data_IF_799423091303
#
_entry.id   IF_799423091303
#
_cell.length_a   1.000
_cell.length_b   1.000
_cell.length_c   1.000
_cell.angle_alpha   90.00
_cell.angle_beta   90.00
_cell.angle_gamma   90.00
#
_symmetry.space_group_name_H-M   'P 1'
#
loop_
_entity.id
_entity.type
_entity.pdbx_description
1 polymer ?
#
# COMPACT_ATOMS: atom_id res chain seq x y z
N UNK A 1 14.72 -0.82 4.11
CA UNK A 1 14.10 0.09 3.83
C UNK A 1 12.55 -0.69 2.83
N UNK A 2 11.20 -0.11 3.60
CA UNK A 2 10.09 -0.85 3.30
C UNK A 2 9.95 -2.40 3.18
N UNK A 3 10.49 -2.64 4.26
CA UNK A 3 10.43 -4.44 4.08
C UNK A 3 9.13 -4.83 4.71
N UNK A 4 8.54 -6.05 3.98
CA UNK A 4 7.75 -6.86 4.08
C UNK A 4 7.89 -8.72 4.49
N UNK A 5 7.54 -8.86 5.52
CA UNK A 5 6.94 -10.28 5.67
C UNK A 5 6.24 -11.21 4.82
N UNK A 6 6.53 -12.36 4.56
CA UNK A 6 5.38 -13.16 4.11
C UNK A 6 6.45 -14.10 4.00
N UNK A 7 5.05 -15.20 4.60
CA UNK A 7 5.07 -16.63 4.58
C UNK A 7 4.61 -17.57 3.27
N UNK A 8 5.88 -18.68 2.56
CA UNK A 8 5.51 -19.04 1.02
C UNK A 8 6.33 -21.07 1.38
N UNK A 9 5.10 -21.27 1.40
CA UNK A 9 5.65 -23.19 1.33
C UNK A 9 6.59 -23.39 3.01
N UNK A 10 5.96 -22.54 3.99
CA UNK A 10 6.89 -22.87 5.36
C UNK A 10 8.00 -22.56 5.59
N UNK A 11 8.55 -21.42 4.69
CA UNK A 11 9.85 -20.52 4.69
C UNK A 11 9.37 -18.91 5.04
N UNK A 12 9.77 -17.86 5.38
CA UNK A 12 9.71 -17.04 5.77
C UNK A 12 10.74 -16.22 4.72
N UNK A 13 10.00 -15.19 3.85
CA UNK A 13 10.31 -14.24 3.14
C UNK A 13 10.66 -12.86 3.70
N UNK A 14 11.50 -12.10 3.30
CA UNK A 14 11.63 -10.53 3.06
C UNK A 14 11.68 -9.90 1.97
N UNK A 15 10.74 -9.05 1.02
CA UNK A 15 10.97 -8.17 0.15
C UNK A 15 11.24 -6.89 0.67
N UNK A 16 12.32 -5.63 0.34
CA UNK A 16 12.50 -4.79 0.47
C UNK A 16 13.65 -4.08 -0.02
N UNK A 17 13.49 -2.97 0.36
CA UNK A 17 15.01 -2.04 -0.41
C UNK A 17 16.40 -2.08 -0.01
N UNK A 18 17.41 -2.21 -0.70
CA UNK A 18 18.36 -1.89 0.58
C UNK A 18 19.00 -0.04 0.73
N UNK A 19 18.05 0.67 0.12
CA UNK A 19 17.90 2.12 0.75
C UNK A 19 16.97 2.90 0.06
N UNK A 20 16.45 4.06 0.49
CA UNK A 20 15.41 4.98 -0.25
C UNK A 20 16.07 4.60 -1.44
N UNK A 21 14.92 4.22 -2.90
CA UNK A 21 15.37 4.28 -4.09
C UNK A 21 16.21 3.11 -4.60
N UNK A 22 16.74 2.58 -3.38
CA UNK A 22 17.75 1.35 -3.76
C UNK A 22 17.22 0.34 -4.39
N UNK A 23 18.36 -0.75 -4.08
CA UNK A 23 18.04 -2.37 -5.19
C UNK A 23 17.14 -2.80 -4.31
N UNK A 24 15.78 -3.30 -4.93
CA UNK A 24 14.95 -4.29 -4.59
C UNK A 24 15.40 -5.58 -3.76
N UNK A 25 15.20 -5.80 -2.97
CA UNK A 25 15.57 -7.19 -2.78
C UNK A 25 14.63 -8.09 -1.94
N UNK A 26 15.42 -9.65 -2.19
CA UNK A 26 14.22 -10.79 -1.56
C UNK A 26 15.09 -11.40 -0.91
N UNK A 27 14.65 -12.09 0.62
CA UNK A 27 15.90 -13.19 1.17
C UNK A 27 14.83 -14.09 1.96
N UNK A 28 15.23 -14.99 2.13
CA UNK A 28 14.83 -15.99 2.43
C UNK A 28 15.06 -16.62 3.95
N UNK A 29 14.03 -16.94 5.08
CA UNK A 29 14.93 -17.71 6.56
C UNK A 29 14.22 -18.92 6.19
N UNK A 30 14.66 -19.94 7.17
CA UNK A 30 14.30 -21.75 7.24
C UNK A 30 13.84 -21.78 8.63
N UNK A 31 14.18 -20.61 9.70
CA UNK A 31 14.07 -20.72 10.91
C UNK A 31 13.15 -19.72 11.71
N UNK A 32 11.93 -19.57 10.78
CA UNK A 32 10.64 -18.51 11.51
C UNK A 32 11.37 -17.04 11.45
N UNK A 33 12.32 -16.51 10.59
CA UNK A 33 12.70 -15.17 10.73
C UNK A 33 14.14 -14.96 11.72
N UNK A 34 14.24 -16.00 11.82
CA UNK A 34 15.64 -15.58 13.01
C UNK A 34 16.83 -15.28 12.35
N UNK A 35 16.98 -15.80 11.21
CA UNK A 35 18.32 -15.64 10.43
C UNK A 35 17.79 -15.83 9.05
N UNK A 36 18.17 -14.76 8.40
CA UNK A 36 17.79 -14.33 6.78
C UNK A 36 19.22 -14.97 5.92
N UNK A 37 19.02 -15.87 4.51
CA UNK A 37 20.08 -15.83 3.49
C UNK A 37 20.75 -14.52 3.10
N UNK A 38 21.76 -14.70 2.65
CA UNK A 38 22.33 -13.58 1.78
C UNK A 38 21.00 -13.11 0.77
N UNK A 39 20.79 -11.90 0.83
CA UNK A 39 19.37 -11.25 -0.20
C UNK A 39 19.93 -11.66 -1.92
N UNK A 40 18.94 -11.94 -2.64
CA UNK A 40 18.87 -11.63 -4.25
C UNK A 40 18.31 -10.27 -4.35
N UNK A 41 19.18 -9.66 -5.35
CA UNK A 41 18.53 -8.24 -6.04
C UNK A 41 17.66 -8.90 -7.33
N UNK A 42 16.43 -7.99 -7.03
CA UNK A 42 15.40 -8.82 -7.88
C UNK A 42 15.59 -7.43 -8.97
N UNK A 43 15.74 -6.30 -9.05
CA UNK A 43 16.04 -4.92 -9.92
C UNK A 43 16.66 -3.82 -8.56
N UNK A 44 17.47 -3.35 -9.98
CA UNK A 44 18.74 -2.42 -9.53
C UNK A 44 17.78 -1.18 -9.11
N UNK A 45 18.02 -0.04 -8.23
CA UNK A 45 17.52 1.15 -8.17
C UNK A 45 18.92 2.12 -8.60
N UNK A 46 18.34 3.18 -8.28
CA UNK A 46 19.56 4.34 -7.94
C UNK A 46 20.08 4.52 -6.91
N UNK A 47 19.63 3.92 -5.58
CA UNK A 47 20.57 4.41 -4.88
C UNK A 47 20.57 5.85 -4.41
N UNK A 48 20.02 6.64 -4.35
CA UNK A 48 19.68 8.09 -4.33
C UNK A 48 18.45 9.00 -4.12
N UNK A 49 18.17 9.80 -2.88
CA UNK A 49 16.68 10.59 -3.38
C UNK A 49 16.69 11.39 -4.38
N UNK A 50 17.96 11.64 -5.19
CA UNK A 50 17.92 12.88 -6.12
C UNK A 50 17.59 11.76 -7.47
N UNK A 51 17.32 10.74 -7.55
CA UNK A 51 17.10 10.23 -8.81
C UNK A 51 16.26 9.37 -8.75
N UNK A 52 15.41 8.80 -9.77
CA UNK A 52 14.32 7.75 -9.97
C UNK A 52 14.94 6.44 -10.00
N UNK A 53 14.58 5.94 -8.50
CA UNK A 53 14.74 4.25 -8.54
C UNK A 53 13.25 3.34 -8.35
N UNK A 54 13.93 2.38 -7.69
CA UNK A 54 13.01 1.58 -6.94
C UNK A 54 12.23 1.99 -5.32
N UNK A 55 10.88 2.50 -5.43
CA UNK A 55 10.11 2.57 -4.46
C UNK A 55 9.20 1.29 -4.49
N UNK A 56 8.68 1.44 -2.67
CA UNK A 56 7.67 0.50 -2.53
C UNK A 56 7.18 0.70 -1.23
N UNK A 57 5.85 0.46 -0.84
CA UNK A 57 5.78 0.21 0.80
C UNK A 57 5.13 -1.19 0.87
N UNK A 58 5.10 -1.41 1.81
CA UNK A 58 5.10 -2.64 3.03
C UNK A 58 4.07 -3.27 2.64
N UNK A 59 3.69 -3.50 1.26
CA UNK A 59 2.03 -4.42 1.05
C UNK A 59 2.13 -5.90 0.95
N UNK A 60 1.39 -6.37 1.03
CA UNK A 60 1.15 -8.07 1.04
C UNK A 60 1.65 -8.53 0.10
N UNK A 61 2.10 -9.81 -0.15
CA UNK A 61 2.26 -10.55 -1.27
C UNK A 61 0.90 -11.20 -1.39
N UNK A 62 0.58 -11.47 -2.75
CA UNK A 62 -1.13 -11.51 -3.21
C UNK A 62 -1.25 -13.08 -4.37
N UNK A 63 -1.33 -14.09 -3.38
CA UNK A 63 -1.11 -15.41 -4.17
C UNK A 63 -2.23 -14.94 -5.00
N UNK A 64 -2.09 -15.46 -6.23
CA UNK A 64 -3.84 -14.97 -7.30
C UNK A 64 -3.34 -16.27 -9.37
N UNK A 65 -3.79 -17.20 -9.21
CA UNK A 65 -3.35 -17.54 -10.65
C UNK A 65 -2.00 -18.24 -10.66
N UNK A 66 -1.83 -19.09 -9.47
CA UNK A 66 -0.70 -19.73 -9.21
C UNK A 66 0.68 -18.75 -9.44
N UNK A 67 0.54 -17.10 -8.67
CA UNK A 67 1.34 -16.49 -8.72
C UNK A 67 1.72 -15.51 -8.05
N UNK A 68 3.05 -15.22 -7.12
CA UNK A 68 2.84 -14.36 -6.16
C UNK A 68 2.96 -12.54 -7.14
N UNK A 69 2.14 -12.40 -6.41
CA UNK A 69 2.07 -10.91 -6.88
C UNK A 69 2.86 -9.35 -5.83
N UNK A 70 3.00 -8.48 -6.18
CA UNK A 70 3.17 -7.62 -4.99
C UNK A 70 3.60 -6.03 -5.84
N UNK A 71 3.08 -4.98 -5.21
CA UNK A 71 3.44 -3.50 -5.77
C UNK A 71 4.73 -3.29 -5.64
N UNK A 72 5.02 -2.95 -6.77
CA UNK A 72 6.20 -1.61 -6.57
C UNK A 72 6.12 0.19 -7.30
N UNK A 73 6.52 0.93 -7.27
CA UNK A 73 6.95 1.87 -7.91
C UNK A 73 8.30 2.37 -8.87
N UNK A 74 8.44 3.06 -9.54
CA UNK A 74 9.92 3.58 -10.30
C UNK A 74 9.56 5.32 -9.87
N UNK A 75 10.59 5.92 -9.47
CA UNK A 75 10.26 7.38 -9.29
C UNK A 75 11.25 8.07 -8.47
N UNK A 76 11.13 8.97 -7.66
CA UNK A 76 11.46 9.69 -6.16
C UNK A 76 11.06 11.14 -6.13
N UNK A 77 10.84 11.28 -4.95
CA UNK A 77 10.33 12.90 -4.59
C UNK A 77 10.64 14.10 -5.48
N UNK A 78 12.14 14.04 -5.22
CA UNK A 78 12.92 14.85 -6.29
C UNK A 78 12.67 14.93 -7.71
N UNK A 79 11.87 13.84 -8.24
CA UNK A 79 11.67 13.97 -9.80
C UNK A 79 10.25 14.04 -10.05
N UNK A 80 9.54 14.23 -8.38
CA UNK A 80 7.98 14.81 -8.66
C UNK A 80 7.27 13.62 -8.80
N UNK A 81 7.59 12.41 -9.48
CA UNK A 81 6.44 11.26 -9.60
C UNK A 81 7.06 10.23 -8.94
N UNK A 82 5.98 9.00 -8.75
CA UNK A 82 5.99 7.64 -9.07
C UNK A 82 5.25 7.05 -9.56
N UNK A 83 6.34 6.34 -10.83
CA UNK A 83 5.03 5.58 -11.81
C UNK A 83 4.65 4.25 -11.24
N UNK A 84 3.37 3.53 -11.08
CA UNK A 84 2.94 2.32 -11.16
C UNK A 84 3.66 1.31 -11.81
N UNK A 85 4.21 -0.12 -11.13
CA UNK A 85 4.37 -1.10 -11.30
C UNK A 85 4.22 -2.13 -10.58
N UNK A 86 3.98 -3.70 -11.25
CA UNK A 86 3.55 -4.86 -10.23
C UNK A 86 5.18 -6.03 -10.74
N UNK A 87 4.98 -6.37 -9.35
CA UNK A 87 6.24 -7.71 -9.81
C UNK A 87 4.96 -8.89 -9.54
N UNK A 88 5.99 -10.43 -10.23
CA UNK A 88 5.34 -11.49 -10.23
C UNK A 88 6.30 -12.50 -10.75
N UNK A 89 5.97 -13.70 -9.30
CA UNK A 89 6.79 -14.98 -9.86
C UNK A 89 5.77 -16.16 -9.79
N UNK A 90 6.94 -16.84 -10.41
CA UNK A 90 5.69 -17.96 -10.28
C UNK A 90 5.41 -19.12 -8.77
N UNK A 91 4.33 -19.13 -8.30
CA UNK A 91 4.58 -19.41 -7.20
C UNK A 91 5.01 -21.25 -6.38
N UNK A 92 5.44 -22.03 -7.37
CA UNK A 92 6.24 -22.81 -7.74
C UNK A 92 7.76 -22.66 -8.00
N UNK A 93 8.06 -21.59 -8.68
CA UNK A 93 9.76 -21.17 -9.00
C UNK A 93 10.31 -21.14 -7.76
N UNK A 94 11.74 -21.17 -7.86
CA UNK A 94 12.50 -20.29 -6.69
C UNK A 94 12.27 -19.11 -6.28
N UNK A 95 11.87 -18.22 -5.78
CA UNK A 95 12.08 -16.89 -5.32
C UNK A 95 13.03 -16.07 -5.04
N UNK A 96 14.12 -17.24 -4.66
CA UNK A 96 15.44 -16.22 -4.94
C UNK A 96 16.24 -16.18 -6.02
N UNK A 97 15.81 -16.82 -7.11
CA UNK A 97 16.48 -16.80 -8.82
C UNK A 97 15.58 -15.13 -9.05
N UNK A 98 16.46 -14.55 -9.39
CA UNK A 98 15.69 -12.99 -10.02
C UNK A 98 14.96 -13.30 -11.43
N UNK A 99 15.71 -14.49 -12.54
CA UNK A 99 15.02 -14.05 -13.59
C UNK A 99 13.94 -14.97 -13.63
N UNK A 100 13.38 -15.79 -12.56
CA UNK A 100 11.89 -16.08 -11.95
C UNK A 100 10.99 -14.71 -12.00
N UNK A 101 11.40 -13.58 -11.40
CA UNK A 101 10.88 -12.77 -11.23
C UNK A 101 10.32 -11.96 -12.77
N UNK A 102 9.26 -11.62 -13.40
CA UNK A 102 8.67 -10.44 -14.13
C UNK A 102 8.19 -9.47 -13.03
N UNK A 103 8.64 -8.15 -13.70
CA UNK A 103 8.19 -7.06 -13.27
C UNK A 103 7.59 -6.35 -14.35
N UNK A 104 6.51 -5.35 -14.35
CA UNK A 104 6.51 -4.48 -15.36
C UNK A 104 6.98 -3.41 -15.97
N UNK A 105 6.75 -2.72 -16.82
CA UNK A 105 7.59 -1.06 -17.33
C UNK A 105 6.37 -0.59 -16.00
N UNK A 106 7.03 0.64 -15.86
CA UNK A 106 6.61 2.28 -15.14
C UNK A 106 5.20 2.70 -15.97
N UNK A 107 4.08 2.92 -14.96
CA UNK A 107 3.14 3.77 -15.93
C UNK A 107 3.06 5.16 -15.02
N UNK A 108 3.56 6.12 -16.28
CA UNK A 108 3.16 7.26 -16.03
C UNK A 108 1.97 8.04 -15.25
N UNK A 109 2.14 8.50 -14.94
CA UNK A 109 0.56 9.31 -14.25
C UNK A 109 -0.02 10.30 -15.79
N UNK A 110 -1.00 10.03 -15.87
CA UNK A 110 -1.63 10.83 -17.27
C UNK A 110 -2.86 11.80 -16.63
N UNK A 111 -2.78 13.23 -16.36
CA UNK A 111 -3.38 14.01 -15.55
C UNK A 111 -4.99 14.12 -17.18
N UNK A 112 -4.65 13.23 -18.35
CA UNK A 112 -5.95 13.37 -19.10
C UNK A 112 -6.61 11.92 -18.73
N UNK A 113 -6.32 11.30 -17.88
CA UNK A 113 -7.48 10.01 -18.07
C UNK A 113 -8.46 10.61 -17.00
N UNK A 114 -9.80 10.09 -17.97
CA UNK A 114 -10.86 9.93 -17.29
C UNK A 114 -11.09 9.73 -15.30
N UNK A 115 -11.83 11.36 -15.02
CA UNK A 115 -11.99 10.61 -13.53
C UNK A 115 -11.46 11.24 -12.32
N UNK A 116 -9.70 11.27 -12.80
CA UNK A 116 -8.87 12.05 -12.47
C UNK A 116 -9.42 13.24 -11.79
N UNK A 117 -8.78 14.25 -10.78
CA UNK A 117 -8.75 14.95 -10.13
C UNK A 117 -8.10 16.62 -11.00
N UNK A 118 -9.10 17.72 -11.08
CA UNK A 118 -8.33 18.50 -12.07
C UNK A 118 -7.37 19.25 -11.23
N UNK A 119 -6.40 19.78 -11.66
CA UNK A 119 -5.28 20.77 -11.41
C UNK A 119 -3.86 19.93 -11.01
N UNK A 120 -2.69 20.56 -10.52
CA UNK A 120 -1.43 19.51 -10.29
C UNK A 120 -1.57 18.79 -9.38
N UNK A 121 -1.31 17.52 -9.99
CA UNK A 121 -0.58 16.64 -9.18
C UNK A 121 0.65 16.02 -9.57
N UNK A 122 1.21 14.98 -8.39
CA UNK A 122 2.39 14.13 -8.73
C UNK A 122 1.62 13.11 -9.01
N UNK A 123 0.56 12.54 -9.37
CA UNK A 123 0.24 11.61 -9.27
C UNK A 123 -0.06 10.60 -8.28
N UNK A 124 0.30 9.27 -8.65
CA UNK A 124 -0.25 8.13 -7.53
C UNK A 124 1.20 7.69 -6.63
N UNK A 125 0.85 7.10 -5.46
CA UNK A 125 2.46 6.53 -5.30
C UNK A 125 1.42 5.43 -4.38
N UNK A 126 2.43 4.49 -3.95
CA UNK A 126 2.19 2.98 -2.56
C UNK A 126 0.80 2.41 -2.93
N UNK A 127 0.85 2.03 -3.72
CA UNK A 127 0.08 0.49 -4.57
C UNK A 127 -0.39 -0.18 -3.44
N UNK A 128 -1.79 -0.99 -3.70
CA UNK A 128 -2.24 -2.36 -2.78
C UNK A 128 -3.11 -3.23 -3.29
N UNK A 129 -2.81 -4.21 -4.02
CA UNK A 129 -3.24 -5.20 -4.83
C UNK A 129 -4.66 -5.51 -4.23
N UNK A 130 -5.66 -5.85 -4.76
CA UNK A 130 -7.03 -6.59 -4.51
C UNK A 130 -7.52 -7.63 -5.34
N UNK A 131 -8.42 -8.62 -5.36
CA UNK A 131 -8.80 -9.17 -6.52
C UNK A 131 -10.32 -8.81 -6.74
N UNK A 132 -10.92 -8.09 -7.66
CA UNK A 132 -12.32 -8.05 -7.62
C UNK A 132 -13.28 -8.66 -7.15
N UNK A 133 -14.48 -8.64 -7.20
CA UNK A 133 -15.51 -9.67 -7.32
C UNK A 133 -15.31 -10.34 -8.98
N UNK A 134 -15.11 -9.76 -9.90
CA UNK A 134 -15.22 -10.58 -11.30
C UNK A 134 -14.16 -11.08 -11.68
N UNK A 135 -13.14 -11.40 -10.42
CA UNK A 135 -11.76 -11.80 -10.81
C UNK A 135 -10.90 -11.10 -11.16
N UNK A 136 -10.90 -9.55 -11.39
CA UNK A 136 -9.75 -9.05 -12.13
C UNK A 136 -9.04 -8.34 -10.39
N UNK A 137 -7.74 -8.28 -11.00
CA UNK A 137 -6.75 -7.82 -9.66
C UNK A 137 -6.00 -6.33 -10.27
N UNK A 138 -6.50 -5.86 -9.01
CA UNK A 138 -6.13 -4.39 -9.24
C UNK A 138 -5.06 -4.01 -8.29
N UNK A 139 -4.24 -2.80 -8.70
CA UNK A 139 -3.48 -1.96 -8.26
C UNK A 139 -4.38 -0.51 -7.58
N UNK A 140 -4.66 -0.73 -6.37
CA UNK A 140 -5.73 0.76 -6.03
C UNK A 140 -4.32 1.44 -5.40
N UNK A 141 -4.30 2.32 -5.78
CA UNK A 141 -3.09 3.76 -5.65
C UNK A 141 -3.24 4.88 -4.80
N UNK A 142 -2.65 5.52 -3.75
CA UNK A 142 -2.82 6.56 -3.05
C UNK A 142 -2.30 7.46 -4.07
N UNK A 143 -3.23 8.37 -4.27
CA UNK A 143 -3.32 9.46 -4.95
C UNK A 143 -2.92 11.08 -4.33
N UNK A 144 -2.36 11.73 -5.15
CA UNK A 144 -2.13 12.99 -4.54
C UNK A 144 -2.97 14.13 -5.11
N UNK A 145 -3.74 14.30 -4.28
CA UNK A 145 -4.96 15.13 -4.40
C UNK A 145 -4.99 16.98 -3.61
N UNK A 146 -3.75 17.03 -3.32
CA UNK A 146 -3.48 18.21 -2.54
C UNK A 146 -3.79 19.43 -3.09
N UNK A 147 -3.51 19.28 -4.59
CA UNK A 147 -3.37 20.71 -5.09
C UNK A 147 -4.79 20.67 -6.12
N UNK A 148 -5.55 20.04 -5.98
CA UNK A 148 -6.74 19.42 -7.18
C UNK A 148 -8.01 19.71 -6.62
N UNK A 149 -8.96 19.62 -7.81
CA UNK A 149 -10.19 19.74 -6.87
C UNK A 149 -10.79 18.20 -7.94
N UNK A 150 -11.41 17.57 -6.59
CA UNK A 150 -11.50 17.83 -5.09
C UNK A 150 -9.73 17.55 -5.11
N UNK A 151 -9.87 17.92 -3.49
CA UNK A 151 -8.27 18.03 -2.83
C UNK A 151 -8.21 16.54 -2.36
N UNK A 152 -8.76 15.85 -2.22
CA UNK A 152 -9.13 14.41 -1.50
C UNK A 152 -10.39 13.63 -1.47
N UNK A 153 -9.95 12.57 -1.15
CA UNK A 153 -11.11 11.31 -1.53
C UNK A 153 -10.90 10.85 -2.69
N UNK A 154 -10.12 10.83 -3.90
CA UNK A 154 -9.74 9.84 -4.60
C UNK A 154 -8.72 8.98 -4.28
N UNK A 155 -8.84 7.74 -4.90
CA UNK A 155 -7.73 7.04 -5.11
C UNK A 155 -7.63 6.45 -6.66
N UNK A 156 -6.76 5.81 -7.08
CA UNK A 156 -6.66 4.93 -8.82
C UNK A 156 -6.67 3.87 -9.01
N UNK A 157 -7.37 3.45 -9.82
CA UNK A 157 -7.38 1.37 -9.47
C UNK A 157 -6.33 1.70 -11.33
N UNK A 158 -5.51 0.37 -11.16
CA UNK A 158 -5.08 0.19 -12.21
C UNK A 158 -5.35 -1.34 -12.72
N UNK A 159 -5.78 -1.72 -13.73
CA UNK A 159 -5.82 -3.12 -13.83
C UNK A 159 -4.19 -4.10 -14.03
N UNK A 160 -4.60 -5.20 -13.43
CA UNK A 160 -3.09 -5.74 -13.94
C UNK A 160 -3.58 -7.10 -14.77
N UNK A 161 -3.14 -7.09 -15.85
CA UNK A 161 -3.01 -8.07 -16.64
C UNK A 161 -2.47 -9.23 -16.24
N UNK A 162 -2.70 -10.59 -16.02
CA UNK A 162 -2.85 -11.71 -15.13
C UNK A 162 -2.61 -12.76 -16.40
N UNK A 163 -2.94 -12.60 -17.04
CA UNK A 163 -2.58 -13.27 -18.61
C UNK A 163 -1.15 -13.39 -19.23
N UNK A 164 -0.77 -11.88 -18.93
CA UNK A 164 0.48 -11.30 -19.69
C UNK A 164 0.77 -10.46 -18.28
N UNK A 165 1.98 -11.49 -17.02
CA UNK A 165 2.66 -11.06 -16.05
C UNK A 165 3.56 -9.60 -16.42
N UNK A 166 3.94 -9.57 -17.71
CA UNK A 166 4.99 -8.72 -18.30
C UNK A 166 4.35 -7.78 -18.90
N UNK A 167 3.05 -7.53 -19.11
CA UNK A 167 2.15 -5.84 -19.76
C UNK A 167 2.12 -4.68 -18.69
N UNK A 168 2.54 -3.64 -19.19
CA UNK A 168 2.24 -2.79 -18.23
C UNK A 168 0.57 -2.65 -17.84
N UNK A 169 0.79 -2.37 -16.60
CA UNK A 169 -0.18 -1.98 -16.14
C UNK A 169 -1.44 -0.45 -17.02
N UNK A 170 -2.93 -0.77 -17.19
CA UNK A 170 -3.84 -0.16 -17.24
C UNK A 170 -4.84 0.95 -16.76
N UNK A 171 -4.54 2.05 -16.21
CA UNK A 171 -5.04 2.84 -16.00
C UNK A 171 -6.80 2.56 -15.73
N UNK A 172 -7.77 2.00 -15.33
CA UNK A 172 -8.92 1.76 -15.51
C UNK A 172 -9.45 3.11 -14.56
N UNK A 173 -10.22 3.72 -13.26
CA UNK A 173 -10.66 4.59 -13.10
C UNK A 173 -10.46 5.07 -11.67
N UNK A 174 -10.94 6.10 -11.14
CA UNK A 174 -10.95 6.66 -9.99
C UNK A 174 -11.92 5.77 -9.29
N UNK A 175 -11.37 6.06 -7.57
CA UNK A 175 -12.57 5.53 -6.66
C UNK A 175 -12.68 6.62 -5.67
N UNK A 176 -13.86 6.59 -4.88
CA UNK A 176 -13.77 7.59 -3.93
C UNK A 176 -13.36 6.69 -2.72
N UNK A 177 -12.50 7.26 -1.80
CA UNK A 177 -12.03 6.95 -0.45
C UNK A 177 -11.20 8.09 -0.10
N UNK A 178 -12.02 8.06 1.22
CA UNK A 178 -11.31 9.71 2.02
C UNK A 178 -10.42 9.76 2.46
N UNK A 179 -9.26 8.71 2.16
CA UNK A 179 -8.02 8.73 3.04
C UNK A 179 -6.78 8.64 1.71
N UNK A 180 -7.15 8.95 0.86
CA UNK A 180 -6.37 8.65 -0.35
C UNK A 180 -4.98 9.67 -0.29
N UNK A 181 -4.72 10.50 0.72
CA UNK A 181 -3.25 11.48 0.91
C UNK A 181 -2.28 10.38 1.71
N UNK A 182 -2.80 9.42 2.61
CA UNK A 182 -1.94 8.74 3.01
C UNK A 182 -1.99 7.14 2.99
N UNK A 183 -1.26 6.16 2.95
CA UNK A 183 -0.43 4.59 2.69
C UNK A 183 -1.79 4.11 3.13
N UNK A 184 -2.27 3.43 2.67
CA UNK A 184 -3.37 2.36 2.97
C UNK A 184 -3.17 1.14 2.81
N UNK A 185 -3.76 -0.06 3.15
CA UNK A 185 -3.80 -1.57 2.66
C UNK A 185 -5.22 -2.18 2.67
N UNK A 186 -5.67 -2.84 1.38
CA UNK A 186 -6.39 -3.37 1.13
C UNK A 186 -6.70 -4.97 1.48
N UNK A 187 -7.22 -5.16 2.12
CA UNK A 187 -7.48 -7.32 3.09
C UNK A 187 -9.02 -7.51 2.47
N UNK A 188 -9.08 -8.61 2.01
CA UNK A 188 -10.37 -8.86 2.01
C UNK A 188 -10.73 -10.30 3.47
N UNK A 189 -11.99 -10.14 3.62
CA UNK A 189 -12.24 -11.02 4.53
C UNK A 189 -12.52 -12.53 3.81
N UNK A 190 -12.11 -13.41 4.32
CA UNK A 190 -11.85 -14.81 3.46
C UNK A 190 -13.75 -15.41 3.99
N UNK A 191 -14.36 -14.95 5.01
CA UNK A 191 -14.91 -15.44 5.83
C UNK A 191 -16.63 -15.05 5.19
N UNK A 192 -16.70 -13.47 5.06
CA UNK A 192 -17.57 -12.91 4.10
C UNK A 192 -17.54 -12.14 2.81
N UNK A 193 -16.09 -12.24 2.35
CA UNK A 193 -16.16 -11.66 1.02
C UNK A 193 -15.75 -10.52 1.34
N UNK A 194 -16.30 -9.68 1.90
CA UNK A 194 -15.71 -7.76 2.02
C UNK A 194 -14.50 -7.22 2.33
N UNK A 195 -14.39 -6.45 1.60
CA UNK A 195 -13.28 -6.22 1.65
C UNK A 195 -12.87 -5.06 2.92
N UNK A 196 -11.89 -4.35 3.41
CA UNK A 196 -11.66 -3.89 4.86
C UNK A 196 -10.11 -3.02 4.29
N UNK A 197 -10.56 -1.74 4.76
CA UNK A 197 -9.27 -1.34 5.11
C UNK A 197 -9.44 -0.22 6.10
N UNK A 198 -7.56 -0.05 6.75
CA UNK A 198 -7.70 0.77 7.87
C UNK A 198 -6.74 2.13 7.04
N UNK A 199 -7.61 3.21 7.35
CA UNK A 199 -6.79 4.56 7.02
C UNK A 199 -6.69 6.18 7.51
N UNK A 200 -6.36 6.94 7.57
CA UNK A 200 -6.11 8.25 7.71
C UNK A 200 -7.33 8.91 6.76
N UNK A 201 -8.54 9.00 7.81
CA UNK A 201 -9.56 9.71 6.92
C UNK A 201 -8.98 11.04 7.03
N UNK A 202 -9.86 12.18 6.04
CA UNK A 202 -9.65 13.40 6.05
C UNK A 202 -11.19 13.84 6.02
N UNK A 203 -10.96 15.03 6.80
CA UNK A 203 -12.69 14.98 7.36
C UNK A 203 -12.93 16.97 7.18
N UNK A 204 -11.64 17.05 7.10
CA UNK A 204 -11.42 19.14 6.75
C UNK A 204 -10.58 19.12 5.19
N UNK A 205 -11.01 19.75 4.82
CA UNK A 205 -10.60 20.51 3.52
C UNK A 205 -9.37 21.25 3.64
N UNK A 206 -9.19 22.10 4.87
CA UNK A 206 -7.99 22.61 5.31
C UNK A 206 -6.89 22.32 6.04
N UNK A 207 -7.16 20.89 6.43
CA UNK A 207 -6.05 19.99 6.97
C UNK A 207 -5.73 18.82 6.11
N UNK A 208 -5.23 18.68 5.08
CA UNK A 208 -5.21 17.63 4.26
C UNK A 208 -3.83 16.66 4.47
N UNK A 209 -2.74 17.15 5.42
CA UNK A 209 -1.94 16.25 6.17
C UNK A 209 -2.75 15.96 7.47
N UNK A 210 -3.57 16.03 7.84
CA UNK A 210 -4.23 15.40 8.84
C UNK A 210 -4.34 13.79 8.88
N UNK A 211 -3.66 13.36 10.27
CA UNK A 211 -3.46 12.07 10.80
C UNK A 211 -4.25 11.59 11.53
N UNK A 212 -4.97 12.05 12.46
CA UNK A 212 -5.28 12.19 13.68
C UNK A 212 -6.72 11.62 13.61
N UNK A 213 -7.10 10.93 12.60
CA UNK A 213 -8.44 10.08 12.58
C UNK A 213 -8.20 8.71 11.95
N UNK A 214 -8.10 7.72 12.21
CA UNK A 214 -7.73 6.33 11.84
C UNK A 214 -9.61 5.40 11.80
N UNK A 215 -9.75 5.17 10.72
CA UNK A 215 -11.13 4.72 10.62
C UNK A 215 -10.51 2.92 10.05
N UNK A 216 -11.56 2.53 10.12
CA UNK A 216 -11.79 0.79 9.38
C UNK A 216 -13.27 1.47 8.58
N UNK A 217 -12.85 1.07 7.30
CA UNK A 217 -14.05 1.67 6.12
C UNK A 217 -14.06 -0.31 5.94
N UNK A 218 -15.36 -0.30 4.82
CA UNK A 218 -15.97 -1.74 4.65
C UNK A 218 -16.22 -1.28 2.82
N UNK A 219 -15.95 -2.17 2.12
CA UNK A 219 -16.32 -2.31 1.18
C UNK A 219 -16.86 -3.85 0.36
N UNK A 220 -18.09 -4.00 -0.26
CA UNK A 220 -18.09 -5.31 -0.78
C UNK A 220 -17.83 -5.38 -2.37
N UNK A 221 -17.75 -4.70 -2.85
CA UNK A 221 -16.85 -4.45 -4.29
C UNK A 221 -15.74 -3.77 -4.87
N UNK A 222 -15.14 -3.02 -3.45
CA UNK A 222 -13.98 -1.93 -3.97
C UNK A 222 -14.39 -0.98 -4.94
N UNK A 223 -15.40 -0.54 -5.08
CA UNK A 223 -15.64 0.64 -5.20
C UNK A 223 -16.68 1.76 -4.09
N UNK A 224 -17.43 1.20 -3.76
CA UNK A 224 -18.29 1.78 -2.43
C UNK A 224 -17.82 1.47 -1.59
N UNK A 225 -17.19 2.23 0.04
CA UNK A 225 -16.79 2.13 0.87
C UNK A 225 -17.54 3.10 1.89
N UNK A 226 -18.06 2.42 2.64
CA UNK A 226 -18.78 2.41 4.26
C UNK A 226 -17.68 2.64 5.13
N UNK A 227 -18.07 3.71 6.33
CA UNK A 227 -17.24 3.52 7.80
C UNK A 227 -17.80 2.90 8.49
N UNK A 228 -17.19 1.82 9.21
CA UNK A 228 -17.52 0.70 10.10
C UNK A 228 -16.93 1.58 11.70
N UNK A 229 -16.26 2.23 12.01
CA UNK A 229 -15.61 2.74 13.17
C UNK A 229 -14.48 3.33 12.95
N UNK A 230 -14.53 4.35 13.89
CA UNK A 230 -13.10 5.52 13.96
C UNK A 230 -12.58 4.88 14.99
N UNK A 231 -11.25 4.41 14.91
CA UNK A 231 -10.73 3.28 15.42
C UNK A 231 -10.26 3.91 16.79
N UNK A 232 -9.00 5.31 15.93
CA UNK A 232 -8.46 5.95 16.92
C UNK A 232 -8.90 7.84 16.45
N UNK A 233 -9.63 8.52 17.20
CA UNK A 233 -9.69 10.52 17.14
C UNK A 233 -9.36 10.79 18.19
N UNK A 234 -8.18 11.00 17.78
CA UNK A 234 -7.83 12.46 18.18
C UNK A 234 -7.35 14.14 17.69
N UNK A 235 -8.39 14.63 17.09
CA UNK A 235 -9.06 15.71 16.28
C UNK A 235 -9.02 16.84 17.29
N UNK A 236 -9.21 16.84 18.59
CA UNK A 236 -8.89 17.15 19.99
C UNK A 236 -6.95 17.93 20.29
N UNK A 237 -5.99 16.85 19.18
CA UNK A 237 -4.90 17.65 19.32
C UNK A 237 -4.37 18.01 18.07
N UNK A 238 -2.99 18.88 18.13
CA UNK A 238 -2.61 19.46 17.37
C UNK A 238 -2.25 18.65 15.76
N UNK A 239 -2.52 18.87 14.49
CA UNK A 239 -2.87 18.00 13.64
C UNK A 239 -1.16 18.23 13.22
N UNK A 240 0.20 18.58 13.92
CA UNK A 240 1.17 18.66 13.75
C UNK A 240 2.43 17.66 14.44
N UNK A 241 1.48 17.10 15.56
CA UNK A 241 1.76 16.42 16.45
C UNK A 241 1.53 14.68 16.56
N UNK A 242 0.47 14.70 16.77
CA UNK A 242 -0.53 13.64 16.66
C UNK A 242 -0.64 13.08 14.84
N UNK A 243 -0.60 11.85 15.46
CA UNK A 243 -0.91 10.95 13.70
C UNK A 243 -0.80 9.44 13.57
N UNK A 244 -1.97 8.62 13.64
CA UNK A 244 -2.07 7.53 13.23
C UNK A 244 -1.85 6.72 11.64
N UNK A 245 -0.63 6.36 11.00
CA UNK A 245 -0.20 6.13 10.01
C UNK A 245 0.59 4.37 9.40
N UNK A 246 0.47 4.73 8.46
CA UNK A 246 1.26 3.06 7.37
C UNK A 246 0.37 1.85 7.94
N UNK A 247 -0.39 1.89 8.81
CA UNK A 247 -1.07 0.96 9.18
C UNK A 247 -0.89 -0.50 8.11
N UNK A 248 -0.64 -1.55 9.21
CA UNK A 248 -0.82 -3.00 8.45
C UNK A 248 -1.81 -3.66 9.83
N UNK A 249 -2.18 -4.80 9.04
CA UNK A 249 -3.24 -5.58 9.68
C UNK A 249 -3.63 -6.77 9.59
N UNK A 250 -3.90 -7.76 10.34
CA UNK A 250 -4.32 -9.18 9.97
C UNK A 250 -5.73 -9.16 10.56
N UNK A 251 -6.37 -10.24 10.16
CA UNK A 251 -8.13 -10.66 10.16
C UNK A 251 -7.23 -11.99 10.87
N UNK A 252 -7.62 -12.23 12.10
CA UNK A 252 -7.30 -13.09 13.02
C UNK A 252 -8.80 -13.58 13.23
N UNK A 253 -9.59 -14.56 12.60
CA UNK A 253 -10.84 -15.03 13.60
C UNK A 253 -11.75 -13.95 13.18
N UNK A 254 -12.53 -13.71 14.48
CA UNK A 254 -13.48 -12.36 14.07
C UNK A 254 -12.87 -11.38 14.43
N UNK A 255 -11.76 -11.22 14.75
CA UNK A 255 -10.65 -9.69 14.96
C UNK A 255 -9.78 -9.31 14.24
N UNK A 256 -9.59 -7.86 13.68
CA UNK A 256 -8.52 -7.26 13.37
C UNK A 256 -7.26 -7.33 14.17
N UNK A 257 -6.14 -7.57 14.16
CA UNK A 257 -5.06 -7.00 14.68
C UNK A 257 -4.01 -6.00 13.75
N UNK A 258 -4.08 -4.88 14.51
CA UNK A 258 -3.63 -3.96 13.80
C UNK A 258 -2.10 -3.08 14.27
N UNK A 259 -1.04 -2.70 13.38
CA UNK A 259 0.09 -1.99 13.70
C UNK A 259 0.03 -1.30 13.32
N UNK A 260 0.34 0.07 13.95
CA UNK A 260 0.23 1.37 13.54
C UNK A 260 1.73 2.36 14.25
N UNK A 261 1.92 2.92 13.48
CA UNK A 261 2.82 3.96 13.29
C UNK A 261 2.35 5.36 13.99
N UNK A 262 2.69 5.58 15.18
CA UNK A 262 2.06 6.45 15.96
C UNK A 262 2.88 7.20 16.35
N UNK A 263 2.17 8.98 15.60
CA UNK A 263 2.95 10.07 16.79
C UNK A 263 1.90 10.41 17.64
N UNK A 264 2.48 10.38 19.04
CA UNK A 264 1.89 10.74 20.39
C UNK A 264 2.88 11.59 21.11
N UNK A 265 2.45 12.38 22.09
CA UNK A 265 3.06 12.62 23.52
C UNK A 265 4.48 13.26 23.31
N UNK A 266 4.09 14.28 22.13
CA UNK A 266 5.88 14.91 22.25
C UNK A 266 6.73 14.28 20.84
N UNK A 267 5.90 13.84 20.30
CA UNK A 267 6.52 13.55 19.07
C UNK A 267 6.72 14.64 18.05
N UNK A 268 8.33 14.39 16.92
CA UNK A 268 8.54 15.78 16.31
C UNK A 268 7.57 16.10 15.77
N UNK A 269 7.16 15.34 15.00
CA UNK A 269 6.30 15.68 13.87
C UNK A 269 4.79 14.83 13.95
N UNK A 270 3.97 14.76 13.03
CA UNK A 270 2.81 13.62 13.05
C UNK A 270 3.47 12.67 12.03
N UNK A 271 4.58 12.84 11.30
CA UNK A 271 5.28 11.81 10.59
C UNK A 271 5.77 10.93 11.06
N UNK A 272 7.10 11.65 11.81
CA UNK A 272 8.04 11.28 12.45
C UNK A 272 7.27 10.46 13.61
N UNK A 273 6.78 9.39 13.79
CA UNK A 273 5.96 8.71 14.75
C UNK A 273 7.39 8.27 15.93
N UNK A 274 7.11 8.62 17.02
CA UNK A 274 8.31 8.05 18.03
C UNK A 274 7.44 6.59 18.81
N UNK A 275 5.77 6.37 18.42
CA UNK A 275 5.67 5.01 18.68
C UNK A 275 5.04 3.94 17.41
N UNK A 276 5.19 2.46 17.79
CA UNK A 276 4.69 1.58 17.32
C UNK A 276 3.47 0.85 17.87
N UNK A 277 2.14 1.10 17.69
CA UNK A 277 0.97 0.47 18.51
C UNK A 277 0.78 -0.82 18.02
N UNK A 278 0.22 -1.63 19.07
CA UNK A 278 -0.74 -2.53 18.51
C UNK A 278 -1.91 -2.19 19.12
N UNK A 279 -2.56 -2.92 18.31
CA UNK A 279 -4.34 -3.09 18.47
C UNK A 279 -4.77 -4.08 18.28
N UNK A 280 -6.15 -4.16 18.78
CA UNK A 280 -7.07 -5.21 18.21
C UNK A 280 -8.82 -4.46 17.97
N UNK A 281 -9.40 -4.78 17.06
CA UNK A 281 -10.55 -4.46 16.64
C UNK A 281 -11.14 -6.12 17.02
N UNK A 282 -11.77 -6.05 17.93
CA UNK A 282 -12.68 -7.28 18.46
C UNK A 282 -13.94 -7.49 17.63
N UNK A 283 -14.40 -8.35 17.31
CA UNK A 283 -15.74 -8.63 16.40
C UNK A 283 -15.95 -7.98 15.28
N UNK A 284 -15.35 -7.51 14.74
CA UNK A 284 -15.32 -6.49 13.62
C UNK A 284 -16.46 -6.37 12.22
N UNK A 285 -17.09 -8.00 12.02
CA UNK A 285 -17.87 -7.84 11.46
C UNK A 285 -19.03 -7.51 12.05
N UNK A 286 -19.70 -7.76 13.26
CA UNK A 286 -20.57 -7.30 13.73
C UNK A 286 -20.37 -5.57 13.97
N UNK A 287 -20.03 -4.74 13.97
CA UNK A 287 -19.73 -3.16 13.69
C UNK A 287 -20.38 -2.54 12.95
#
# INVERSE_FOLDING_TARGET
FWGKLFVHKGDVYMIGNSTEYGDLLIGRSRDGGKTFCTPTVLMRGSCSPKFPGVHRNPQPVVPYRGRLWNTLEWGAWAAGYHAPMVMSCDENADLLDAENWVITDPLPYDPAWKGVAEGPSTGNIEGTLAIAPDGKLYNIMRYDTRKTQPSYGLVLAYEVNTSDPSAQLTYSHAIRLEGNLSKFMIKRDPETGNYYTLLTRITDPEVLSDRRLLSLMRSADLEHWELVKDVYDRRDCSPKEVGFQYVDFEIEGNDILLHCRTALNGAHNFHDANYATFDRIKDFRTL
#
